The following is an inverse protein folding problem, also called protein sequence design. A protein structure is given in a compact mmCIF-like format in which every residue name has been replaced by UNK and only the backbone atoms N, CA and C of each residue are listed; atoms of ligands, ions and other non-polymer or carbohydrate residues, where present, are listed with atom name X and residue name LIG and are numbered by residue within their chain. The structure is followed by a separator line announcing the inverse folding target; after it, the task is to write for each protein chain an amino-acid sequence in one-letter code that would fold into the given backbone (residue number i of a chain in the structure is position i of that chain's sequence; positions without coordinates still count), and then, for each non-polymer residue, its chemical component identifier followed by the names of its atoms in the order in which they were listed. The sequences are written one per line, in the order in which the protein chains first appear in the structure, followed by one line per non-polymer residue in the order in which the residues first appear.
data_IF_560182539022
#
_entry.id   IF_560182539022
#
_cell.length_a   1.000
_cell.length_b   1.000
_cell.length_c   1.000
_cell.angle_alpha   90.00
_cell.angle_beta   90.00
_cell.angle_gamma   90.00
#
_symmetry.space_group_name_H-M   'P 1'
#
loop_
_entity.id
_entity.type
_entity.pdbx_description
1 polymer ?
#
# COMPACT_ATOMS: atom_id res chain seq x y z
N UNK A 1 -18.09 -2.42 -10.77
CA UNK A 1 -18.67 -3.08 -8.84
C UNK A 1 -18.07 -4.59 -8.43
N UNK A 2 -17.36 -4.58 -7.65
CA UNK A 2 -17.06 -5.48 -6.84
C UNK A 2 -17.78 -5.37 -5.30
N UNK A 3 -18.44 -6.93 -4.78
CA UNK A 3 -18.76 -6.79 -3.71
C UNK A 3 -18.23 -8.11 -2.66
N UNK A 4 -17.89 -8.10 -1.64
CA UNK A 4 -17.30 -8.73 -0.14
C UNK A 4 -18.13 -8.56 0.88
N UNK A 5 -18.14 -9.81 1.15
CA UNK A 5 -18.59 -10.60 2.35
C UNK A 5 -17.30 -10.95 3.65
N UNK A 6 -17.36 -9.58 4.81
CA UNK A 6 -16.79 -9.76 5.70
C UNK A 6 -16.60 -9.59 7.13
N UNK A 7 -16.74 -10.86 7.91
CA UNK A 7 -17.16 -11.86 9.11
C UNK A 7 -16.07 -11.21 9.77
N UNK A 8 -15.66 -10.30 10.94
CA UNK A 8 -14.50 -9.75 11.48
C UNK A 8 -13.72 -10.96 12.37
N UNK A 9 -14.24 -12.09 12.85
CA UNK A 9 -13.54 -12.98 14.16
C UNK A 9 -14.91 -14.10 14.27
N UNK A 10 -14.20 -14.30 14.97
CA UNK A 10 -14.87 -15.80 16.35
C UNK A 10 -15.65 -14.79 16.88
N UNK A 11 -15.95 -13.98 17.29
CA UNK A 11 -16.63 -12.83 18.52
C UNK A 11 -17.51 -12.34 17.84
N UNK A 12 -17.08 -11.96 16.73
CA UNK A 12 -18.13 -10.85 15.54
C UNK A 12 -18.36 -12.06 14.35
N UNK A 13 -19.22 -12.47 14.43
CA UNK A 13 -19.93 -13.06 13.25
C UNK A 13 -20.35 -12.49 12.28
N UNK A 14 -21.10 -11.31 12.45
CA UNK A 14 -22.44 -10.77 11.55
C UNK A 14 -21.55 -10.11 10.22
N UNK A 15 -22.14 -10.76 9.48
CA UNK A 15 -21.95 -10.45 7.85
C UNK A 15 -21.97 -8.78 7.19
N UNK A 16 -20.69 -8.38 7.29
CA UNK A 16 -20.32 -7.13 6.79
C UNK A 16 -20.00 -6.56 5.41
N UNK A 17 -21.51 -6.00 4.32
CA UNK A 17 -20.51 -5.65 3.44
C UNK A 17 -19.78 -4.68 3.45
N UNK A 18 -18.88 -5.04 1.96
CA UNK A 18 -17.91 -4.07 1.42
C UNK A 18 -17.93 -4.03 0.29
N UNK A 19 -18.52 -2.59 -0.23
CA UNK A 19 -18.95 -2.62 -1.75
C UNK A 19 -17.53 -1.60 -2.58
N UNK A 20 -16.96 -1.80 -3.51
CA UNK A 20 -15.58 -1.48 -4.22
C UNK A 20 -16.19 -1.38 -5.31
N UNK A 21 -16.43 0.32 -5.94
CA UNK A 21 -17.07 0.63 -7.40
C UNK A 21 -16.24 1.60 -7.59
N UNK A 22 -16.58 2.00 -9.04
CA UNK A 22 -15.91 2.92 -9.94
C UNK A 22 -15.78 4.40 -8.77
N UNK A 23 -17.00 4.74 -8.24
CA UNK A 23 -17.49 6.14 -7.81
C UNK A 23 -17.51 5.94 -6.05
N UNK A 24 -17.51 5.22 -6.04
CA UNK A 24 -17.22 5.05 -3.65
C UNK A 24 -16.99 3.70 -3.49
N UNK A 25 -16.05 3.74 -2.18
CA UNK A 25 -15.75 2.00 -1.56
C UNK A 25 -17.32 2.69 -0.64
N UNK A 26 -17.75 1.69 -0.31
CA UNK A 26 -18.76 1.47 0.84
C UNK A 26 -18.60 0.18 1.91
N UNK A 27 -18.38 0.56 2.76
CA UNK A 27 -18.13 -0.55 4.02
C UNK A 27 -19.37 -0.31 4.99
N UNK A 28 -19.66 -1.70 5.41
CA UNK A 28 -20.27 -1.33 6.97
C UNK A 28 -19.83 -1.98 8.05
N UNK A 29 -19.14 -0.74 8.74
CA UNK A 29 -18.22 -1.16 9.39
C UNK A 29 -18.66 -0.60 10.75
N UNK A 30 -19.80 -0.19 11.12
CA UNK A 30 -20.34 0.76 12.36
C UNK A 30 -21.54 -0.55 12.87
N UNK A 31 -21.59 -0.44 14.24
CA UNK A 31 -22.82 -1.47 15.10
C UNK A 31 -23.73 -1.34 15.27
N UNK A 32 -24.13 0.15 15.19
CA UNK A 32 -25.47 1.45 15.55
C UNK A 32 -26.41 1.39 14.51
N UNK A 33 -28.05 0.84 14.78
CA UNK A 33 -28.87 1.06 13.78
C UNK A 33 -29.31 1.76 13.17
N UNK A 34 -28.85 3.20 12.64
CA UNK A 34 -29.56 4.07 12.45
C UNK A 34 -28.59 4.29 11.19
N UNK A 35 -26.98 3.86 11.35
CA UNK A 35 -26.05 4.56 9.68
C UNK A 35 -24.89 2.98 10.09
N UNK A 36 -24.93 2.17 9.21
CA UNK A 36 -24.27 0.90 9.78
C UNK A 36 -22.95 1.14 8.13
N UNK A 37 -23.22 2.29 7.64
CA UNK A 37 -22.01 2.26 6.52
C UNK A 37 -21.59 3.28 6.43
N UNK A 38 -19.72 3.12 5.89
CA UNK A 38 -19.63 4.53 5.69
C UNK A 38 -19.33 4.56 4.00
N UNK A 39 -19.40 5.43 3.59
CA UNK A 39 -19.36 5.59 2.05
C UNK A 39 -17.88 7.02 2.08
N UNK A 40 -16.82 6.43 1.21
CA UNK A 40 -15.57 7.43 1.05
C UNK A 40 -16.08 7.59 -0.47
N UNK A 41 -16.51 8.51 -1.40
CA UNK A 41 -15.92 8.82 -2.60
C UNK A 41 -14.57 8.79 -3.30
N UNK A 42 -14.31 8.50 -4.51
CA UNK A 42 -13.32 7.95 -5.17
C UNK A 42 -12.58 9.14 -4.68
N UNK A 43 -12.74 10.26 -5.48
CA UNK A 43 -12.20 11.94 -5.05
C UNK A 43 -11.86 11.91 -3.80
N UNK A 44 -12.02 11.26 -2.92
CA UNK A 44 -12.38 11.64 -1.39
C UNK A 44 -10.77 10.76 -0.89
N UNK A 45 -10.28 9.48 -1.68
CA UNK A 45 -9.44 8.54 -1.71
C UNK A 45 -8.25 8.85 -1.99
N UNK A 46 -6.90 8.93 -0.76
CA UNK A 46 -5.64 9.54 -1.13
C UNK A 46 -4.71 8.82 -1.07
N UNK A 47 -4.71 7.41 -0.34
CA UNK A 47 -3.97 6.62 0.29
C UNK A 47 -4.08 5.41 0.73
N UNK A 48 -2.94 4.37 0.88
CA UNK A 48 -3.42 2.78 1.25
C UNK A 48 -2.43 2.39 2.18
N UNK A 49 -2.72 1.51 3.07
CA UNK A 49 -1.60 1.04 3.75
C UNK A 49 -2.44 -0.27 4.00
N UNK A 50 -1.53 -1.40 4.14
CA UNK A 50 -2.63 -2.91 4.17
C UNK A 50 -1.12 -4.10 4.38
N UNK A 51 -1.32 -5.13 5.44
CA UNK A 51 -0.93 -6.19 6.08
C UNK A 51 -1.60 -6.97 6.75
N UNK A 52 -0.80 -7.83 7.14
CA UNK A 52 -1.01 -8.65 8.18
C UNK A 52 -0.09 -8.66 9.43
N UNK A 53 -0.90 -8.51 10.78
CA UNK A 53 -1.07 -8.72 12.20
C UNK A 53 -1.05 -9.64 13.08
N UNK A 54 0.02 -10.09 13.29
CA UNK A 54 0.27 -12.19 13.74
C UNK A 54 -0.44 -11.81 15.14
N UNK A 55 -1.21 -12.44 15.90
CA UNK A 55 -1.73 -12.50 17.40
C UNK A 55 -0.96 -13.36 17.58
N UNK A 56 0.03 -13.08 18.76
CA UNK A 56 0.92 -13.53 20.02
C UNK A 56 -0.22 -14.22 20.78
N UNK A 57 -0.26 -15.41 20.78
CA UNK A 57 -0.32 -15.74 22.24
C UNK A 57 0.80 -15.99 23.42
N UNK A 58 1.31 -16.58 23.99
CA UNK A 58 2.25 -16.60 24.97
C UNK A 58 3.71 -17.36 24.61
N UNK A 59 3.79 -18.21 23.86
CA UNK A 59 5.37 -18.66 23.03
C UNK A 59 4.99 -18.16 21.87
N UNK A 60 4.26 -18.60 20.68
CA UNK A 60 3.65 -18.46 19.90
C UNK A 60 2.74 -17.78 18.97
N UNK A 61 2.76 -17.82 17.68
CA UNK A 61 1.19 -16.86 17.14
C UNK A 61 0.40 -18.25 16.57
N UNK A 62 -0.87 -17.37 17.77
CA UNK A 62 -2.45 -18.37 17.83
C UNK A 62 -3.50 -17.33 16.90
N UNK A 63 -2.89 -16.39 15.80
CA UNK A 63 -3.82 -15.74 14.79
C UNK A 63 -3.23 -15.08 14.20
N UNK A 64 -4.07 -14.32 12.82
CA UNK A 64 -3.30 -13.18 12.01
C UNK A 64 -4.79 -12.10 11.63
N UNK A 65 -4.26 -11.26 11.75
CA UNK A 65 -5.08 -10.03 11.57
C UNK A 65 -5.04 -9.37 10.24
N UNK A 66 -5.56 -9.87 8.94
CA UNK A 66 -5.25 -8.84 7.82
C UNK A 66 -6.34 -7.23 7.91
N UNK A 67 -5.29 -6.79 7.82
CA UNK A 67 -5.85 -5.04 8.03
C UNK A 67 -5.59 -4.32 6.91
N UNK A 68 -6.73 -3.47 6.31
CA UNK A 68 -6.91 -2.56 5.14
C UNK A 68 -6.82 -1.01 5.55
N UNK A 69 -6.30 -0.41 5.67
CA UNK A 69 -6.48 0.98 5.83
C UNK A 69 -6.80 1.79 4.72
N UNK A 70 -7.78 2.63 4.08
CA UNK A 70 -8.13 3.80 3.25
C UNK A 70 -8.02 4.79 4.37
N UNK A 71 -7.27 5.87 3.62
CA UNK A 71 -6.84 7.45 3.83
C UNK A 71 -7.60 8.50 2.87
N UNK A 72 -8.44 9.25 3.67
CA UNK A 72 -9.14 9.97 2.55
C UNK A 72 -8.39 11.45 3.04
N UNK A 73 -8.57 12.54 1.59
CA UNK A 73 -7.60 13.43 1.38
C UNK A 73 -7.64 14.44 2.93
N UNK A 74 -8.90 14.46 3.73
CA UNK A 74 -9.19 14.81 5.15
C UNK A 74 -8.17 14.22 5.88
N UNK A 75 -7.68 13.11 5.87
CA UNK A 75 -6.60 12.51 6.54
C UNK A 75 -7.20 11.37 7.71
N UNK A 76 -8.84 10.92 7.40
CA UNK A 76 -9.28 10.28 8.06
C UNK A 76 -9.00 8.50 7.65
N UNK A 77 -8.73 7.69 8.36
CA UNK A 77 -8.77 6.59 7.88
C UNK A 77 -10.14 5.63 7.82
N UNK A 78 -10.16 5.36 7.11
CA UNK A 78 -11.42 3.59 7.34
C UNK A 78 -10.50 2.18 7.22
N UNK A 79 -11.03 1.57 8.28
CA UNK A 79 -10.12 0.10 8.58
C UNK A 79 -11.23 -1.05 8.08
N UNK A 80 -10.69 -1.52 6.87
CA UNK A 80 -11.11 -2.85 6.88
C UNK A 80 -10.08 -3.96 7.24
N UNK A 81 -11.06 -4.48 8.06
CA UNK A 81 -10.36 -6.07 8.93
C UNK A 81 -10.95 -7.14 9.56
N UNK A 82 -10.04 -8.05 9.29
CA UNK A 82 -10.68 -9.53 10.12
C UNK A 82 -9.42 -10.72 10.39
N UNK A 83 -10.02 -11.30 11.20
CA UNK A 83 -9.13 -12.03 12.08
C UNK A 83 -9.35 -13.72 11.96
N UNK A 84 -8.28 -14.13 11.84
CA UNK A 84 -8.44 -15.81 12.27
C UNK A 84 -7.87 -16.36 13.27
N UNK A 85 -7.64 -17.29 13.98
CA UNK A 85 -7.17 -17.84 15.13
C UNK A 85 -6.94 -19.32 14.56
N UNK A 86 -5.70 -20.08 15.19
CA UNK A 86 -5.49 -21.21 14.64
C UNK A 86 -5.41 -21.60 13.05
N UNK A 87 -5.57 -21.05 12.35
CA UNK A 87 -5.05 -21.23 10.82
C UNK A 87 -6.30 -21.86 10.17
N UNK A 88 -7.31 -21.30 11.34
CA UNK A 88 -8.70 -21.95 10.67
C UNK A 88 -9.21 -21.44 9.23
N UNK A 89 -9.50 -21.99 8.19
CA UNK A 89 -10.11 -20.94 7.06
C UNK A 89 -8.53 -20.02 6.74
N UNK A 90 -7.85 -20.33 6.91
CA UNK A 90 -6.53 -19.63 6.31
C UNK A 90 -6.51 -19.21 4.89
N UNK A 91 -6.50 -19.88 4.20
CA UNK A 91 -6.42 -19.60 2.64
C UNK A 91 -7.85 -19.01 1.95
N UNK A 92 -9.11 -19.39 2.54
CA UNK A 92 -10.12 -19.04 2.30
C UNK A 92 -9.86 -17.08 3.09
N UNK A 93 -9.18 -16.94 3.93
CA UNK A 93 -9.21 -15.61 4.45
C UNK A 93 -8.04 -14.82 4.00
N UNK A 94 -7.31 -15.33 3.52
CA UNK A 94 -6.04 -14.68 2.44
C UNK A 94 -6.38 -14.58 1.64
N UNK A 95 -6.88 -15.13 0.52
CA UNK A 95 -7.67 -15.29 -1.24
C UNK A 95 -8.61 -13.67 -0.66
N UNK A 96 -9.89 -14.01 0.65
CA UNK A 96 -10.86 -12.87 0.43
C UNK A 96 -9.74 -11.58 0.69
N UNK A 97 -8.54 -11.36 1.46
CA UNK A 97 -7.69 -10.50 1.49
C UNK A 97 -7.07 -10.19 0.10
N UNK A 98 -6.30 -10.67 -0.06
CA UNK A 98 -5.74 -10.55 -1.47
C UNK A 98 -6.82 -10.05 -2.71
N UNK A 99 -8.24 -10.29 -2.87
CA UNK A 99 -9.31 -10.39 -3.88
C UNK A 99 -9.88 -8.23 -3.40
N UNK A 100 -10.10 -8.12 -2.01
CA UNK A 100 -9.71 -6.83 -1.50
C UNK A 100 -8.85 -5.83 -2.06
N UNK A 101 -7.67 -6.31 -2.05
CA UNK A 101 -6.35 -5.50 -2.26
C UNK A 101 -6.42 -5.10 -3.58
N UNK A 102 -6.74 -6.11 -4.37
CA UNK A 102 -6.86 -5.99 -5.88
C UNK A 102 -7.97 -5.92 -6.71
N UNK A 103 -9.53 -5.20 -6.13
CA UNK A 103 -10.29 -4.25 -6.34
C UNK A 103 -9.64 -2.93 -6.15
N UNK A 104 -8.87 -2.90 -4.82
CA UNK A 104 -8.78 -1.57 -4.37
C UNK A 104 -7.98 -0.87 -5.28
N UNK A 105 -6.98 -1.71 -5.54
CA UNK A 105 -5.84 -1.24 -6.67
C UNK A 105 -6.53 -0.97 -8.12
N UNK A 106 -7.54 -1.74 -8.72
CA UNK A 106 -8.12 -1.92 -9.93
C UNK A 106 -8.85 -0.45 -10.24
N UNK A 107 -9.43 -0.55 -8.97
CA UNK A 107 -10.80 0.93 -9.05
C UNK A 107 -9.65 1.74 -8.77
N UNK A 108 -8.81 2.35 -7.77
CA UNK A 108 -8.57 3.58 -6.85
C UNK A 108 -7.19 3.91 -7.01
N UNK A 109 -6.45 2.73 -6.92
CA UNK A 109 -4.92 3.37 -6.67
C UNK A 109 -4.08 3.05 -7.89
N UNK A 110 -4.73 2.38 -9.24
CA UNK A 110 -3.63 2.31 -10.31
C UNK A 110 -3.66 4.04 -11.07
N UNK A 111 -5.11 4.23 -10.50
CA UNK A 111 -5.17 5.81 -11.19
C UNK A 111 -4.00 6.66 -10.19
N UNK A 112 -4.11 6.31 -8.84
CA UNK A 112 -3.40 7.48 -7.53
C UNK A 112 -1.43 7.15 -7.77
N UNK A 113 -1.38 6.15 -8.69
CA UNK A 113 0.08 5.22 -9.19
C UNK A 113 0.41 6.01 -10.34
N UNK A 114 -0.72 6.22 -11.55
CA UNK A 114 -0.60 6.70 -12.94
C UNK A 114 0.07 8.36 -12.56
N UNK A 115 -0.91 9.14 -11.88
CA UNK A 115 -0.50 10.54 -11.31
C UNK A 115 0.67 11.04 -10.80
N UNK A 116 0.77 9.92 -10.23
CA UNK A 116 3.18 9.70 -9.53
C UNK A 116 3.88 9.36 -10.87
N UNK A 117 3.64 8.72 -11.49
CA UNK A 117 4.81 8.42 -12.52
C UNK A 117 4.27 9.49 -13.78
N UNK A 118 3.05 9.93 -14.19
CA UNK A 118 3.04 11.39 -15.03
C UNK A 118 4.33 12.30 -14.21
N UNK A 119 3.97 12.36 -12.77
CA UNK A 119 4.67 13.50 -12.73
C UNK A 119 6.14 13.74 -12.32
N UNK A 120 6.55 12.20 -12.16
CA UNK A 120 8.52 11.43 -12.51
C UNK A 120 8.41 11.92 -14.14
N UNK A 121 7.55 10.99 -14.59
CA UNK A 121 7.94 11.53 -16.18
C UNK A 121 8.12 12.58 -16.88
N UNK A 122 7.37 13.77 -16.41
CA UNK A 122 7.44 15.41 -16.56
C UNK A 122 8.31 15.91 -15.81
N UNK A 123 9.49 15.10 -14.93
CA UNK A 123 10.27 16.11 -13.85
C UNK A 123 9.30 17.35 -13.25
N UNK A 124 8.58 16.59 -12.81
CA UNK A 124 7.78 17.53 -11.36
C UNK A 124 8.19 16.80 -10.15
N UNK A 125 8.74 17.57 -9.53
CA UNK A 125 9.10 17.30 -7.67
C UNK A 125 7.67 17.27 -7.12
N UNK A 126 7.79 15.79 -6.67
CA UNK A 126 6.70 15.39 -5.85
C UNK A 126 6.83 14.83 -4.55
N UNK A 127 6.06 14.94 -3.14
CA UNK A 127 6.29 13.97 -2.26
C UNK A 127 5.48 13.06 -1.80
N UNK A 128 5.90 11.75 -1.53
CA UNK A 128 5.03 10.16 -1.21
C UNK A 128 5.74 9.89 0.04
N UNK A 129 4.79 9.34 0.86
CA UNK A 129 5.14 8.33 2.57
C UNK A 129 6.98 9.04 2.41
N UNK A 130 6.77 10.88 2.84
CA UNK A 130 7.48 11.14 3.66
C UNK A 130 9.40 11.54 2.54
N UNK A 131 9.35 10.97 1.54
CA UNK A 131 10.18 10.98 0.33
C UNK A 131 9.89 12.02 -0.58
N UNK A 132 11.07 12.93 -0.80
CA UNK A 132 10.74 13.63 -2.10
C UNK A 132 11.61 13.19 -3.01
N UNK A 133 11.02 13.21 -4.11
CA UNK A 133 11.26 13.18 -5.63
C UNK A 133 11.64 14.10 -6.22
N UNK A 134 13.10 14.07 -7.06
CA UNK A 134 13.53 15.30 -7.73
C UNK A 134 13.44 14.36 -8.67
N UNK A 135 14.42 15.35 -10.27
CA UNK A 135 14.46 14.64 -11.24
C UNK A 135 15.63 13.96 -11.31
N UNK A 136 17.08 13.90 -10.48
CA UNK A 136 17.95 12.99 -10.52
C UNK A 136 18.02 12.37 -9.31
N UNK A 137 17.41 12.48 -8.12
CA UNK A 137 17.62 12.25 -6.79
C UNK A 137 16.50 12.12 -6.24
N UNK A 138 16.18 10.99 -5.50
CA UNK A 138 15.27 11.06 -4.14
C UNK A 138 16.13 11.60 -3.02
N UNK A 139 15.43 12.39 -2.21
CA UNK A 139 15.66 12.81 -0.73
C UNK A 139 14.85 12.54 0.70
N UNK A 140 15.58 11.72 1.35
CA UNK A 140 14.76 11.49 2.83
C UNK A 140 15.99 11.86 3.66
N UNK A 141 15.19 12.26 4.89
CA UNK A 141 16.00 12.69 6.28
C UNK A 141 17.30 13.49 6.07
N UNK A 142 16.90 14.39 5.09
CA UNK A 142 17.68 15.50 4.34
C UNK A 142 19.02 15.18 3.56
N UNK A 143 19.01 13.69 3.41
CA UNK A 143 19.89 13.39 2.97
C UNK A 143 19.47 13.16 1.31
N UNK A 144 20.49 13.12 0.17
CA UNK A 144 19.65 13.23 -1.11
C UNK A 144 20.63 11.47 -1.44
N UNK A 145 19.82 11.36 -2.91
CA UNK A 145 20.57 10.11 -3.62
C UNK A 145 20.07 9.93 -4.98
N UNK A 146 21.36 9.49 -5.66
CA UNK A 146 21.06 9.90 -7.11
C UNK A 146 19.66 8.33 -7.92
N UNK A 147 19.41 8.55 -8.33
CA UNK A 147 18.57 7.45 -8.92
C UNK A 147 19.44 5.78 -9.20
N UNK A 148 20.70 6.55 -9.58
CA UNK A 148 21.89 5.10 -10.01
C UNK A 148 22.11 4.60 -8.97
N UNK A 149 22.41 5.25 -7.52
CA UNK A 149 23.25 4.90 -6.44
C UNK A 149 21.69 4.17 -4.92
N UNK A 150 20.39 4.08 -6.23
CA UNK A 150 18.89 3.84 -5.17
C UNK A 150 19.29 2.00 -5.16
N UNK A 151 18.83 1.80 -4.14
CA UNK A 151 19.11 0.31 -4.04
C UNK A 151 17.14 0.07 -3.24
N UNK A 152 16.53 -0.42 -3.47
CA UNK A 152 15.01 -1.07 -2.79
C UNK A 152 15.55 -2.63 -2.64
N UNK A 153 15.17 -2.84 -1.33
CA UNK A 153 15.34 -4.66 -0.71
C UNK A 153 13.93 -4.07 0.05
N UNK A 154 13.48 -5.40 -0.81
CA UNK A 154 11.59 -5.85 -0.41
C UNK A 154 11.61 -6.97 -0.01
N UNK A 155 10.83 -6.94 1.60
CA UNK A 155 10.41 -7.73 2.44
C UNK A 155 9.30 -8.04 2.31
N UNK A 156 8.79 -9.14 2.51
CA UNK A 156 7.04 -9.21 3.46
C UNK A 156 6.47 -8.56 3.84
N UNK A 157 6.81 -7.97 4.49
CA UNK A 157 5.80 -6.76 5.73
C UNK A 157 6.65 -5.09 5.20
N UNK A 158 7.81 -5.05 4.81
CA UNK A 158 8.44 -3.73 4.73
C UNK A 158 8.94 -3.73 3.06
N UNK A 159 9.60 -2.74 2.96
CA UNK A 159 10.60 -2.22 2.38
C UNK A 159 12.10 -1.26 2.78
N UNK A 160 13.07 -1.60 2.34
CA UNK A 160 14.07 -1.04 2.88
C UNK A 160 14.63 -0.26 1.60
N UNK A 161 14.58 1.27 1.70
CA UNK A 161 15.88 1.74 0.60
C UNK A 161 16.69 2.00 1.19
N UNK A 162 17.94 2.14 0.33
CA UNK A 162 19.11 2.40 1.24
C UNK A 162 20.04 3.13 -0.15
N UNK A 163 21.36 3.75 -0.02
CA UNK A 163 22.43 4.15 -0.54
C UNK A 163 23.30 2.79 -0.69
N UNK A 164 23.96 2.59 -2.28
CA UNK A 164 24.50 1.50 -2.38
C UNK A 164 26.38 1.86 -2.32
N UNK A 165 25.98 3.37 -1.92
CA UNK A 165 27.50 4.39 -1.46
C UNK A 165 27.32 4.54 -0.35
N UNK A 166 26.75 4.74 0.46
CA UNK A 166 26.18 4.80 1.90
C UNK A 166 25.38 4.15 2.70
N UNK A 167 26.25 3.41 2.91
CA UNK A 167 25.28 1.87 4.15
C UNK A 167 24.54 2.73 5.77
N UNK A 168 25.08 3.68 5.54
CA UNK A 168 24.30 4.21 6.52
C UNK A 168 23.35 5.37 6.62
N UNK A 169 22.95 5.36 5.01
CA UNK A 169 21.45 5.84 4.83
C UNK A 169 20.56 4.76 4.10
N UNK A 170 19.62 4.37 5.28
CA UNK A 170 18.46 3.92 4.84
C UNK A 170 17.39 4.47 5.27
N UNK A 171 16.87 4.14 4.99
CA UNK A 171 15.30 4.17 5.34
C UNK A 171 14.36 3.02 5.09
N UNK A 172 13.67 1.84 5.68
CA UNK A 172 12.79 1.24 6.13
C UNK A 172 11.53 1.89 6.55
N UNK A 173 10.61 1.26 5.86
CA UNK A 173 9.10 0.93 5.68
C UNK A 173 8.43 0.05 5.84
N UNK A 174 7.04 0.25 6.89
CA UNK A 174 6.58 -0.98 6.91
C UNK A 174 5.07 -1.13 6.07
N UNK A 175 5.20 -1.82 5.41
CA UNK A 175 3.13 -1.62 4.65
C UNK A 175 2.37 -1.31 5.29
N UNK A 176 1.72 -2.01 6.58
CA UNK A 176 1.10 -1.64 7.37
C UNK A 176 1.11 -0.24 7.88
N UNK A 177 2.51 0.03 8.81
CA UNK A 177 2.16 0.58 9.69
C UNK A 177 2.61 2.51 9.16
N UNK A 178 3.37 2.75 7.51
CA UNK A 178 3.42 3.67 7.60
C UNK A 178 2.71 4.01 6.25
N UNK A 179 2.85 5.28 6.38
CA UNK A 179 1.58 5.65 4.97
C UNK A 179 2.09 5.63 3.66
N UNK A 180 1.35 4.96 2.96
CA UNK A 180 1.47 5.31 1.41
C UNK A 180 2.95 4.17 1.42
N UNK A 181 3.22 3.74 1.78
CA UNK A 181 4.55 2.46 1.81
C UNK A 181 4.03 1.75 0.82
N UNK A 182 3.68 1.20 0.48
CA UNK A 182 2.82 0.00 -0.56
C UNK A 182 2.76 1.24 -1.81
N UNK A 183 2.55 2.39 -1.68
CA UNK A 183 2.14 3.03 -3.16
C UNK A 183 3.65 3.15 -3.49
N UNK A 184 4.05 3.75 -2.98
CA UNK A 184 5.88 4.37 -2.65
C UNK A 184 6.55 2.75 -3.52
N UNK A 185 6.25 1.83 -2.76
CA UNK A 185 7.06 0.46 -3.34
C UNK A 185 6.63 0.42 -5.18
N UNK A 186 5.80 0.55 -5.30
CA UNK A 186 4.94 0.06 -6.85
C UNK A 186 5.88 1.43 -8.03
N UNK A 187 6.01 2.82 -6.70
CA UNK A 187 6.64 3.39 -7.90
C UNK A 187 7.76 3.27 -8.37
N UNK A 188 8.31 2.99 -6.54
CA UNK A 188 10.14 2.83 -7.23
C UNK A 188 10.55 1.68 -8.20
N UNK A 189 9.37 0.34 -8.17
CA UNK A 189 9.52 -0.88 -8.85
C UNK A 189 9.01 -0.37 -9.99
N UNK A 190 8.58 0.82 -10.82
CA UNK A 190 8.27 1.25 -11.77
C UNK A 190 9.34 2.66 -12.56
N UNK A 191 10.05 2.81 -11.28
CA UNK A 191 11.31 4.02 -11.83
C UNK A 191 12.34 3.48 -12.07
N UNK A 192 13.09 2.35 -10.74
CA UNK A 192 13.91 1.52 -11.28
C UNK A 192 14.48 0.39 -12.46
N UNK A 193 12.55 0.13 -13.00
CA UNK A 193 12.75 -0.84 -13.63
C UNK A 193 12.97 0.02 -15.51
N UNK A 194 12.30 1.56 -15.38
CA UNK A 194 12.58 2.52 -16.72
C UNK A 194 13.96 3.08 -16.56
N UNK A 195 14.72 3.21 -15.66
CA UNK A 195 16.01 3.48 -15.12
C UNK A 195 16.88 2.44 -16.14
N UNK A 196 16.97 1.39 -15.31
CA UNK A 196 17.49 -0.12 -15.81
C UNK A 196 17.08 -0.05 -17.45
N UNK A 197 16.04 0.40 -17.94
CA UNK A 197 15.60 -0.10 -19.44
C UNK A 197 16.42 1.38 -20.13
N UNK A 198 16.60 2.52 -19.92
CA UNK A 198 17.36 3.62 -20.50
C UNK A 198 18.75 3.36 -19.86
N UNK A 199 18.83 2.74 -19.41
CA UNK A 199 20.51 2.77 -18.77
C UNK A 199 20.52 1.17 -20.04
N UNK A 200 20.20 0.74 -20.92
CA UNK A 200 20.71 -0.48 -21.29
C UNK A 200 20.10 0.29 -23.11
N UNK A 201 19.69 1.49 -23.11
CA UNK A 201 19.04 2.06 -24.84
C UNK A 201 20.43 2.94 -25.09
N UNK A 202 21.05 3.43 -23.56
CA UNK A 202 22.20 4.29 -23.98
C UNK A 202 23.57 3.19 -24.01
N UNK A 203 23.61 1.92 -23.69
CA UNK A 203 24.78 1.40 -23.80
C UNK A 203 24.39 0.76 -25.19
N UNK A 204 23.64 0.49 -26.29
CA UNK A 204 23.51 -0.04 -27.04
C UNK A 204 23.38 0.65 -28.33
N UNK A 205 24.05 2.48 -27.81
CA UNK A 205 24.13 3.27 -29.22
C UNK A 205 25.70 3.19 -29.53
N UNK A 206 25.96 2.51 -31.26
CA UNK A 206 27.33 2.22 -31.55
C UNK A 206 27.53 3.90 -31.22
N UNK A 207 29.41 3.87 -30.75
CA UNK A 207 30.32 4.62 -30.51
C UNK A 207 30.90 5.04 -31.95
#
# INVERSE_FOLDING_TARGET
MKEFTIIRGLFDTRKRQLIIDENFLKFENKDHNQDLFTVIPKEEIAGIRYGVHFIKGLEFYIGREYQIFIRTKAGKELKIFFKLFYKRKLEEKHQLFCDIVDALWAYYFNDILNIYIDQFNNNQNFSLAGILFKNNCIQFDKKEILYSDLAVKNYHHYLVLCSTKDQYTNKMMNYLKDKDAVILNEILNCIIKNEQLRAKEVSDRPV
#
